data_IF_058046311466
#
_entry.id   IF_058046311466
#
_cell.length_a   1.000
_cell.length_b   1.000
_cell.length_c   1.000
_cell.angle_alpha   90.00
_cell.angle_beta   90.00
_cell.angle_gamma   90.00
#
_symmetry.space_group_name_H-M   'P 1'
#
loop_
_entity.id
_entity.type
_entity.pdbx_description
1 polymer ?
#
# COMPACT_ATOMS: atom_id res chain seq x y z
N UNK A 1 -1.86 5.88 8.53
CA UNK A 1 -0.72 5.72 8.35
C UNK A 1 -0.09 4.82 7.52
N UNK A 2 0.80 4.48 6.57
CA UNK A 2 1.10 3.64 5.77
C UNK A 2 2.69 3.63 6.16
N UNK A 3 2.33 2.44 7.27
CA UNK A 3 3.43 1.96 8.39
C UNK A 3 3.43 0.24 8.50
N UNK A 4 2.52 -0.36 7.55
CA UNK A 4 1.99 -1.97 7.76
C UNK A 4 3.13 -2.75 7.18
N UNK A 5 3.04 -4.01 7.67
CA UNK A 5 4.38 -4.93 7.52
C UNK A 5 3.70 -5.97 6.46
N UNK A 6 2.05 -5.53 5.94
CA UNK A 6 1.71 -6.11 4.87
C UNK A 6 0.60 -5.43 4.32
N UNK A 7 0.17 -5.45 3.30
CA UNK A 7 -0.90 -4.64 3.22
C UNK A 7 -1.85 -6.23 1.77
N UNK A 8 -2.90 -5.85 2.20
CA UNK A 8 -3.59 -7.34 0.92
C UNK A 8 -4.99 -6.75 0.66
N UNK A 9 -5.40 -6.79 -0.39
CA UNK A 9 -6.83 -6.28 -1.45
C UNK A 9 -6.97 -7.64 -2.17
N UNK A 10 -7.98 -8.57 -1.88
CA UNK A 10 -8.07 -9.51 -2.85
C UNK A 10 -7.19 -10.68 -3.50
N UNK A 11 -6.78 -10.76 -2.33
CA UNK A 11 -5.40 -11.83 -3.05
C UNK A 11 -4.09 -11.33 -3.56
N UNK A 12 -4.16 -9.85 -3.77
CA UNK A 12 -2.95 -8.95 -4.14
C UNK A 12 -2.66 -8.46 -3.08
N UNK A 13 -1.20 -8.58 -3.23
CA UNK A 13 -0.40 -7.45 -1.62
C UNK A 13 1.14 -7.11 -2.20
N UNK A 14 1.52 -6.67 -0.98
CA UNK A 14 2.72 -5.57 -0.95
C UNK A 14 3.18 -5.83 0.32
N UNK A 15 4.31 -6.31 0.60
CA UNK A 15 4.98 -6.44 2.05
C UNK A 15 5.90 -5.53 2.43
N UNK A 16 6.05 -5.04 4.14
CA UNK A 16 6.38 -4.27 4.18
C UNK A 16 8.11 -3.74 3.51
N UNK A 17 8.87 -4.66 2.81
CA UNK A 17 10.09 -4.18 2.00
C UNK A 17 9.56 -2.84 1.03
N UNK A 18 8.54 -3.80 0.18
CA UNK A 18 8.08 -2.68 -0.74
C UNK A 18 7.31 -1.66 -0.81
N UNK A 19 6.48 -1.61 0.88
CA UNK A 19 5.43 -0.43 1.15
C UNK A 19 6.54 0.62 1.44
N UNK A 20 7.86 0.48 2.23
CA UNK A 20 8.97 1.35 2.82
C UNK A 20 9.73 2.11 1.57
N UNK A 21 9.73 1.58 0.33
CA UNK A 21 10.12 2.01 -0.93
C UNK A 21 9.39 3.01 -1.34
N UNK A 22 7.91 3.21 -0.92
CA UNK A 22 6.74 4.32 -1.62
C UNK A 22 7.30 5.60 -1.26
N UNK A 23 7.10 6.47 -1.84
CA UNK A 23 7.25 7.70 -1.34
C UNK A 23 6.04 8.41 -0.03
N UNK A 24 5.07 8.04 -0.24
CA UNK A 24 3.94 7.93 0.95
C UNK A 24 3.72 6.61 2.31
N UNK A 25 5.40 5.87 2.39
CA UNK A 25 5.78 5.74 3.94
C UNK A 25 5.46 6.69 4.92
N UNK A 26 4.76 6.32 5.74
CA UNK A 26 4.82 7.29 7.12
C UNK A 26 3.40 8.06 6.69
N UNK A 27 2.89 8.00 5.73
CA UNK A 27 1.68 9.11 5.71
C UNK A 27 0.20 8.74 5.92
N UNK A 28 -0.64 9.18 6.02
CA UNK A 28 -2.05 9.06 5.72
C UNK A 28 -2.58 8.98 4.35
N UNK A 29 -2.50 7.12 3.87
CA UNK A 29 -2.95 7.25 2.70
C UNK A 29 -4.46 6.17 2.64
N UNK A 30 -4.70 6.33 1.39
CA UNK A 30 -5.82 5.50 0.79
C UNK A 30 -5.46 4.13 0.14
N UNK A 31 -5.72 3.25 -0.02
CA UNK A 31 -5.29 1.46 -0.26
C UNK A 31 -6.49 1.42 -1.08
N UNK A 32 -6.71 0.70 -2.81
CA UNK A 32 -7.40 0.33 -3.28
C UNK A 32 -7.08 -0.39 -4.55
N UNK A 33 -7.50 -1.52 -5.25
CA UNK A 33 -7.29 -2.59 -5.91
C UNK A 33 -7.60 -1.74 -7.29
N UNK A 34 -6.40 -1.39 -8.29
CA UNK A 34 -7.62 -0.95 -9.74
C UNK A 34 -6.75 -2.04 -11.05
N UNK A 35 -7.45 -3.34 -11.26
CA UNK A 35 -7.67 -4.01 -11.91
C UNK A 35 -6.96 -5.57 -10.69
N UNK A 36 -5.57 -6.10 -11.47
CA UNK A 36 -4.55 -6.36 -10.29
C UNK A 36 -3.31 -5.84 -9.20
N UNK A 37 -4.04 -4.29 -9.95
CA UNK A 37 -2.79 -3.62 -8.81
C UNK A 37 -3.54 -3.22 -7.81
N UNK A 38 -2.33 -3.18 -6.86
CA UNK A 38 -2.21 -2.31 -5.71
C UNK A 38 -2.34 -0.56 -5.76
N UNK A 39 -3.12 0.08 -5.62
CA UNK A 39 -2.94 1.65 -5.79
C UNK A 39 -2.95 2.10 -4.21
N UNK A 40 -1.71 3.01 -4.55
CA UNK A 40 -2.04 3.81 -2.79
C UNK A 40 -1.74 5.18 -3.24
N UNK A 41 -2.61 5.90 -2.58
CA UNK A 41 -2.96 7.49 -3.01
C UNK A 41 -2.97 7.69 -1.30
N UNK A 42 -2.03 9.20 -1.59
CA UNK A 42 -1.98 10.29 -0.39
C UNK A 42 -3.55 10.70 -0.01
N UNK A 43 -3.71 10.62 1.19
CA UNK A 43 -5.01 11.41 2.03
C UNK A 43 -4.71 12.90 2.31
#
# INVERSE_FOLDING_TARGET
>A
QLAAELVSIAGNYKVAEDLRRSPQWGKAVHVSLSGDVLNITRL
#
